data_IF_118845162350
#
_entry.id   IF_118845162350
#
_cell.length_a   1.000
_cell.length_b   1.000
_cell.length_c   1.000
_cell.angle_alpha   90.00
_cell.angle_beta   90.00
_cell.angle_gamma   90.00
#
_symmetry.space_group_name_H-M   'P 1'
#
loop_
_entity.id
_entity.type
_entity.pdbx_description
1 polymer ?
#
# COMPACT_ATOMS: atom_id res chain seq x y z
N UNK A 1 0.35 6.52 15.33
CA UNK A 1 1.88 6.35 16.54
C UNK A 1 3.16 7.44 15.97
N UNK A 2 3.39 7.84 16.65
CA UNK A 2 4.60 8.99 16.02
C UNK A 2 5.99 8.45 16.03
N UNK A 3 6.37 7.87 17.09
CA UNK A 3 7.28 7.28 17.71
C UNK A 3 7.11 5.48 18.58
N UNK A 4 7.78 4.95 18.21
CA UNK A 4 8.11 3.45 18.41
C UNK A 4 9.41 3.17 19.13
N UNK A 5 9.77 3.10 20.34
CA UNK A 5 10.78 2.84 21.46
C UNK A 5 10.59 1.40 21.90
N UNK A 6 11.78 0.60 21.18
CA UNK A 6 12.66 -0.69 21.80
C UNK A 6 13.44 -0.40 22.61
N UNK A 7 12.51 -1.13 23.98
CA UNK A 7 13.51 -0.62 25.46
C UNK A 7 14.46 -1.93 25.42
N UNK A 8 15.21 -2.09 26.20
CA UNK A 8 16.50 -2.89 26.25
C UNK A 8 17.07 -3.51 25.60
N UNK A 9 17.24 -3.03 23.97
CA UNK A 9 17.43 -3.30 23.45
C UNK A 9 19.39 -3.92 23.12
N UNK A 10 19.73 -4.73 23.09
CA UNK A 10 20.61 -5.64 23.30
C UNK A 10 21.68 -5.34 21.96
N UNK A 11 22.74 -5.32 22.34
CA UNK A 11 23.91 -4.65 21.35
C UNK A 11 24.22 -5.74 20.09
N UNK A 12 23.82 -7.43 20.42
CA UNK A 12 23.81 -8.36 19.94
C UNK A 12 22.08 -8.31 19.08
N UNK A 13 21.19 -7.50 19.16
CA UNK A 13 20.43 -7.87 18.35
C UNK A 13 20.26 -7.00 16.80
N UNK A 14 19.69 -7.00 16.08
CA UNK A 14 20.03 -6.77 14.43
C UNK A 14 18.98 -5.39 14.18
N UNK A 15 19.00 -4.29 14.53
CA UNK A 15 18.40 -2.88 13.84
C UNK A 15 17.17 -3.05 12.68
N UNK A 16 17.50 -4.08 11.97
CA UNK A 16 17.32 -3.67 10.52
C UNK A 16 15.87 -5.08 10.81
N UNK A 17 15.79 -5.82 11.55
CA UNK A 17 14.59 -6.74 11.52
C UNK A 17 14.00 -6.30 12.30
N UNK A 18 13.68 -4.88 13.51
CA UNK A 18 12.93 -4.45 14.15
C UNK A 18 12.35 -3.48 12.83
N UNK A 19 13.21 -2.45 12.32
CA UNK A 19 12.74 -1.66 11.58
C UNK A 19 11.76 -1.90 10.75
N UNK A 20 11.84 -3.36 9.98
CA UNK A 20 11.05 -4.21 9.38
C UNK A 20 9.59 -3.68 9.53
N UNK A 21 9.80 -4.63 10.94
CA UNK A 21 8.44 -4.98 11.94
C UNK A 21 7.38 -3.34 11.65
N UNK A 22 8.50 -2.60 12.33
CA UNK A 22 7.54 -1.12 12.42
C UNK A 22 7.17 -0.84 10.65
N UNK A 23 7.81 -1.26 9.67
CA UNK A 23 7.66 -0.21 8.09
C UNK A 23 6.90 -1.37 7.98
N UNK A 24 6.37 -2.29 7.92
CA UNK A 24 5.49 -2.94 7.92
C UNK A 24 3.93 -2.42 8.44
N UNK A 25 4.04 -1.67 9.32
CA UNK A 25 2.69 -0.83 9.79
C UNK A 25 2.85 0.25 9.70
N UNK A 26 3.92 1.15 9.50
CA UNK A 26 3.97 2.70 9.16
C UNK A 26 5.50 3.08 9.01
N UNK A 27 4.84 3.43 7.88
CA UNK A 27 6.40 4.57 7.33
C UNK A 27 6.87 5.65 7.77
N UNK A 28 5.90 6.31 8.48
CA UNK A 28 5.82 7.98 9.29
C UNK A 28 6.56 7.59 10.54
N UNK A 29 6.50 6.14 11.53
CA UNK A 29 6.69 6.05 12.62
C UNK A 29 8.21 6.18 12.90
N UNK A 30 8.55 7.21 13.62
CA UNK A 30 10.03 7.09 14.00
C UNK A 30 10.78 5.95 15.12
N UNK A 31 11.64 5.63 14.81
CA UNK A 31 11.82 4.72 15.82
C UNK A 31 13.16 4.24 16.45
N UNK A 32 13.14 4.43 17.83
CA UNK A 32 13.87 4.53 19.00
C UNK A 32 14.57 3.26 19.34
N UNK A 33 15.95 2.99 19.99
CA UNK A 33 16.50 1.75 20.45
C UNK A 33 16.67 2.21 21.80
N UNK A 34 16.44 1.72 22.71
CA UNK A 34 16.91 2.64 24.35
C UNK A 34 17.37 0.82 24.97
N UNK A 35 18.52 1.74 24.94
CA UNK A 35 19.85 0.24 25.52
C UNK A 35 19.79 0.10 27.13
N UNK A 36 20.23 -0.85 27.88
CA UNK A 36 20.12 -1.17 29.11
C UNK A 36 20.89 -0.16 30.34
N UNK A 37 21.92 0.62 29.37
CA UNK A 37 22.64 1.51 29.89
C UNK A 37 21.88 3.18 30.10
N UNK A 38 20.41 3.32 29.59
CA UNK A 38 20.27 4.38 29.36
C UNK A 38 20.34 5.32 28.01
N UNK A 39 21.21 4.87 27.13
CA UNK A 39 21.51 5.28 26.00
C UNK A 39 20.49 5.30 24.92
N UNK A 40 19.99 6.25 24.34
CA UNK A 40 18.80 6.13 23.23
C UNK A 40 19.67 6.39 21.93
N UNK A 41 19.17 5.41 20.86
CA UNK A 41 19.94 5.79 19.41
C UNK A 41 18.44 6.26 18.45
N UNK A 42 18.31 6.84 17.87
CA UNK A 42 16.93 7.06 16.79
C UNK A 42 17.97 5.82 15.39
N UNK A 43 16.59 5.29 14.70
CA UNK A 43 16.79 4.89 13.32
C UNK A 43 16.86 5.38 12.24
N UNK A 44 18.54 5.33 11.70
CA UNK A 44 18.62 5.99 10.42
C UNK A 44 18.61 5.43 9.04
N UNK A 45 18.24 3.97 9.60
CA UNK A 45 17.72 3.15 7.88
C UNK A 45 16.92 3.57 6.89
N UNK A 46 17.70 4.09 5.98
CA UNK A 46 17.18 4.37 5.04
C UNK A 46 15.88 3.22 4.12
N UNK A 47 14.96 4.49 3.89
CA UNK A 47 14.04 3.03 3.13
C UNK A 47 12.84 3.68 2.11
N UNK A 48 14.29 4.07 1.32
CA UNK A 48 13.82 4.78 -0.15
C UNK A 48 12.24 3.77 -1.14
N UNK A 49 11.40 4.45 -1.48
CA UNK A 49 10.70 3.63 -2.35
C UNK A 49 11.04 3.16 -3.85
N UNK A 50 11.20 2.01 -3.87
CA UNK A 50 11.74 0.90 -4.92
C UNK A 50 11.46 1.44 -6.23
N UNK A 51 10.10 2.28 -6.31
CA UNK A 51 9.74 2.93 -7.45
C UNK A 51 9.59 4.72 -7.44
N UNK A 52 10.01 5.34 -8.70
CA UNK A 52 10.04 6.75 -8.81
C UNK A 52 8.46 7.09 -8.91
N UNK A 53 7.81 8.16 -7.30
CA UNK A 53 6.56 8.96 -7.32
C UNK A 53 6.80 9.69 -8.48
N UNK A 54 8.13 10.34 -9.22
CA UNK A 54 7.58 11.48 -9.69
C UNK A 54 8.07 10.96 -11.42
N UNK A 55 7.96 9.59 -11.84
CA UNK A 55 7.84 9.33 -12.72
C UNK A 55 6.79 9.74 -13.49
N UNK A 56 6.15 10.18 -14.97
CA UNK A 56 5.09 10.52 -15.57
C UNK A 56 3.77 9.20 -15.44
N UNK A 57 4.36 8.25 -15.39
CA UNK A 57 3.02 6.80 -14.59
C UNK A 57 4.33 5.69 -13.97
N UNK A 58 3.69 5.91 -12.63
CA UNK A 58 4.48 4.70 -11.52
C UNK A 58 4.10 3.80 -12.19
N UNK A 59 4.98 2.83 -12.42
CA UNK A 59 4.97 1.34 -12.43
C UNK A 59 5.55 0.63 -11.50
N UNK A 60 4.42 0.12 -10.91
CA UNK A 60 4.66 -0.86 -9.54
C UNK A 60 5.38 -2.00 -10.07
N UNK A 61 6.14 -3.05 -10.43
CA UNK A 61 6.15 -4.47 -10.06
C UNK A 61 5.51 -4.89 -9.02
N UNK A 62 5.18 -6.54 -9.28
CA UNK A 62 4.13 -6.80 -8.64
C UNK A 62 4.58 -7.08 -6.73
N UNK A 63 5.99 -6.90 -6.59
CA UNK A 63 6.58 -7.34 -5.45
C UNK A 63 6.63 -5.94 -4.59
N UNK A 64 5.77 -4.75 -5.14
CA UNK A 64 5.78 -3.30 -4.64
C UNK A 64 4.84 -2.35 -4.05
N UNK A 65 3.50 -3.32 -4.42
CA UNK A 65 2.61 -3.26 -4.10
C UNK A 65 2.15 -2.77 -2.87
N UNK A 66 2.92 -3.68 -1.89
CA UNK A 66 2.72 -3.16 -0.74
C UNK A 66 3.08 -2.01 0.19
N UNK A 67 4.38 -1.85 -0.33
CA UNK A 67 5.10 -0.96 0.36
C UNK A 67 4.23 0.43 -0.44
N UNK A 68 3.57 0.08 -1.86
CA UNK A 68 2.88 1.51 -2.58
C UNK A 68 1.46 1.73 -1.70
N UNK A 69 1.12 0.59 -1.49
CA UNK A 69 -0.51 0.99 -0.43
C UNK A 69 -0.50 1.03 0.68
N UNK A 70 0.64 1.18 1.70
CA UNK A 70 1.09 1.51 2.48
C UNK A 70 1.21 3.09 2.96
N UNK A 71 2.00 3.61 1.81
CA UNK A 71 2.82 4.81 1.49
C UNK A 71 1.49 5.63 1.26
N UNK A 72 0.40 5.24 0.07
CA UNK A 72 -0.29 6.24 -0.66
C UNK A 72 -1.57 6.16 0.46
N UNK A 73 -1.52 5.10 0.89
CA UNK A 73 -2.57 4.86 2.63
C UNK A 73 -2.45 6.11 3.64
N UNK A 74 -1.04 6.66 3.76
CA UNK A 74 -0.98 7.15 4.75
C UNK A 74 -0.47 8.52 4.27
N UNK A 75 -0.26 8.85 3.01
CA UNK A 75 0.24 10.36 2.31
C UNK A 75 -0.94 10.18 1.36
N UNK A 76 -1.82 10.06 1.01
CA UNK A 76 -2.68 10.27 -0.25
C UNK A 76 -2.62 11.49 -0.82
N UNK A 77 -2.61 12.72 -0.41
CA UNK A 77 -1.70 13.98 -1.16
C UNK A 77 -0.80 13.84 -1.68
N UNK A 78 0.53 12.91 -1.40
CA UNK A 78 1.60 13.06 -2.25
C UNK A 78 1.44 12.24 -3.72
N UNK A 79 0.53 11.75 -3.80
CA UNK A 79 0.11 11.11 -5.02
C UNK A 79 -0.92 11.60 -5.90
N UNK A 80 -1.85 12.63 -5.45
CA UNK A 80 -2.66 13.43 -5.64
C UNK A 80 -2.16 13.72 -7.13
N UNK A 81 -3.06 13.71 -7.97
CA UNK A 81 -2.85 13.76 -9.57
C UNK A 81 -2.17 12.71 -10.67
N UNK A 82 -0.81 12.43 -9.41
CA UNK A 82 -0.25 11.12 -10.41
C UNK A 82 -1.10 9.92 -11.34
N UNK A 83 -0.27 9.56 -12.33
CA UNK A 83 -1.06 8.15 -12.89
C UNK A 83 0.07 7.07 -12.00
N UNK A 84 -0.61 5.77 -12.02
CA UNK A 84 0.07 4.56 -11.34
C UNK A 84 -0.62 3.44 -12.45
N UNK A 85 0.73 2.61 -12.72
CA UNK A 85 -0.18 0.91 -13.21
C UNK A 85 0.68 0.24 -12.44
N UNK A 86 -0.45 -0.84 -12.54
CA UNK A 86 -0.61 -1.96 -11.78
C UNK A 86 -0.77 -3.24 -11.73
N UNK A 87 -0.93 -4.24 -11.79
CA UNK A 87 -1.25 -5.38 -11.58
C UNK A 87 -2.09 -5.60 -10.78
N UNK A 88 -3.48 -5.94 -10.45
CA UNK A 88 -4.32 -6.31 -9.40
C UNK A 88 -5.69 -7.39 -10.01
N UNK A 89 -6.40 -7.85 -8.60
CA UNK A 89 -7.35 -8.16 -8.46
C UNK A 89 -8.83 -7.48 -8.50
N UNK A 90 -9.57 -7.81 -9.25
CA UNK A 90 -10.96 -6.78 -9.39
C UNK A 90 -11.99 -7.50 -8.05
N UNK A 91 -12.25 -6.43 -7.26
CA UNK A 91 -13.06 -7.19 -6.30
C UNK A 91 -14.47 -6.01 -6.63
N UNK A 92 -15.98 -6.55 -6.40
CA UNK A 92 -17.25 -5.72 -6.41
C UNK A 92 -17.87 -6.12 -5.50
N UNK A 93 -18.65 -4.82 -5.21
CA UNK A 93 -19.22 -5.02 -3.94
C UNK A 93 -20.57 -4.29 -4.08
N UNK A 94 -21.77 -4.65 -4.17
CA UNK A 94 -23.31 -4.03 -4.49
C UNK A 94 -23.05 -2.57 -3.63
N UNK A 95 -22.54 -2.13 -2.24
CA UNK A 95 -22.10 -0.96 -1.89
C UNK A 95 -21.58 -0.39 -2.60
N UNK A 96 -20.67 -0.12 -3.61
CA UNK A 96 -20.15 0.44 -4.38
C UNK A 96 -20.78 1.67 -4.88
N UNK A 97 -20.59 2.96 -5.49
CA UNK A 97 -21.22 3.92 -6.04
C UNK A 97 -21.07 2.78 -7.71
N UNK A 98 -21.51 3.38 -8.35
CA UNK A 98 -22.08 3.15 -10.15
C UNK A 98 -20.67 3.39 -10.56
N UNK A 99 -20.37 2.04 -11.49
CA UNK A 99 -18.79 2.59 -11.88
C UNK A 99 -17.60 2.51 -11.13
N UNK A 100 -18.02 1.91 -9.96
CA UNK A 100 -16.70 1.80 -9.39
C UNK A 100 -16.90 0.59 -9.04
N UNK A 101 -15.22 -0.59 -9.00
CA UNK A 101 -14.99 -1.26 -8.22
C UNK A 101 -13.63 -1.04 -7.55
N UNK A 102 -13.25 -2.19 -6.68
CA UNK A 102 -12.30 -2.23 -5.70
C UNK A 102 -10.85 -2.85 -7.14
N UNK A 103 -9.42 -2.12 -6.99
CA UNK A 103 -8.51 -3.32 -7.55
C UNK A 103 -7.42 -3.08 -6.50
N UNK A 104 -6.84 -4.56 -6.04
CA UNK A 104 -5.87 -4.46 -5.19
C UNK A 104 -4.90 -6.01 -5.25
N UNK A 105 -4.36 -5.88 -4.27
CA UNK A 105 -3.40 -7.40 -3.85
C UNK A 105 -4.07 -8.38 -2.33
N UNK A 106 -3.68 -9.19 -2.56
CA UNK A 106 -3.68 -9.43 -0.92
C UNK A 106 -2.61 -9.42 -0.55
N UNK A 107 -2.81 -8.94 0.73
CA UNK A 107 -1.27 -8.58 1.52
C UNK A 107 -1.15 -9.34 2.96
N UNK A 108 0.26 -9.52 3.17
CA UNK A 108 0.34 -10.36 3.99
C UNK A 108 1.51 -9.22 5.28
N UNK A 109 1.29 -9.09 6.48
CA UNK A 109 2.27 -7.93 7.24
C UNK A 109 3.60 -9.44 8.21
N UNK A 110 3.16 -10.81 8.78
CA UNK A 110 3.74 -11.43 9.41
C UNK A 110 3.71 -12.90 9.18
N UNK A 111 1.71 -13.14 9.21
CA UNK A 111 1.77 -14.66 9.00
C UNK A 111 0.64 -14.47 8.13
N UNK A 112 0.13 -16.35 7.59
CA UNK A 112 -0.79 -16.32 6.72
C UNK A 112 -2.10 -16.09 7.30
N UNK A 113 -2.38 -15.93 8.90
CA UNK A 113 -3.44 -15.50 9.50
C UNK A 113 -4.18 -13.57 9.29
N UNK A 114 -2.79 -12.84 8.91
CA UNK A 114 -2.92 -11.70 8.37
C UNK A 114 -3.48 -11.03 7.02
N UNK A 115 -3.36 -12.55 6.31
CA UNK A 115 -3.57 -12.04 4.85
C UNK A 115 -4.74 -11.28 4.61
N UNK A 116 -5.22 -9.93 4.31
CA UNK A 116 -5.65 -9.15 4.14
C UNK A 116 -5.67 -8.64 2.70
N UNK A 117 -7.31 -8.18 1.96
CA UNK A 117 -7.34 -7.27 1.15
C UNK A 117 -6.87 -5.89 0.33
N UNK A 118 -5.88 -5.69 0.28
CA UNK A 118 -5.54 -4.39 0.06
C UNK A 118 -6.03 -3.83 -0.88
N UNK A 119 -7.06 -3.14 -1.39
CA UNK A 119 -7.64 -2.56 -2.78
C UNK A 119 -7.94 -1.42 -2.40
N UNK A 120 -7.95 -0.12 -3.57
CA UNK A 120 -8.58 0.99 -3.96
C UNK A 120 -9.78 1.32 -4.31
N UNK A 121 -10.59 1.73 -4.17
CA UNK A 121 -11.37 2.15 -5.04
C UNK A 121 -11.06 2.59 -6.61
N UNK A 122 -11.77 2.55 -7.38
CA UNK A 122 -11.62 2.65 -9.03
C UNK A 122 -12.67 3.10 -9.76
N UNK A 123 -12.80 4.35 -10.50
CA UNK A 123 -13.90 4.58 -11.24
C UNK A 123 -13.44 4.25 -12.13
N UNK A 124 -14.53 3.39 -12.82
CA UNK A 124 -14.61 2.77 -14.27
C UNK A 124 -15.64 2.53 -14.97
N UNK A 125 -16.18 3.55 -16.68
CA UNK A 125 -17.09 3.29 -16.64
C UNK A 125 -17.72 1.88 -17.13
N UNK A 126 -16.90 0.96 -17.79
CA UNK A 126 -17.38 -0.14 -17.98
C UNK A 126 -16.72 -1.16 -16.46
N UNK A 127 -16.91 -1.08 -15.33
CA UNK A 127 -16.82 -1.54 -14.18
C UNK A 127 -18.00 -2.82 -13.88
N UNK A 128 -19.40 -2.77 -14.32
CA UNK A 128 -20.11 -3.36 -14.52
C UNK A 128 -19.93 -4.60 -15.27
N UNK A 129 -18.72 -4.78 -16.32
CA UNK A 129 -18.14 -5.87 -17.12
C UNK A 129 -17.33 -6.69 -16.71
N UNK A 130 -16.44 -6.11 -15.39
CA UNK A 130 -15.58 -6.83 -14.85
C UNK A 130 -16.14 -7.88 -13.61
N UNK A 131 -15.56 -8.96 -13.64
CA UNK A 131 -15.39 -10.25 -13.40
C UNK A 131 -15.02 -9.77 -11.90
N UNK A 132 -15.28 -10.32 -11.12
CA UNK A 132 -14.54 -10.62 -9.28
C UNK A 132 -13.80 -11.57 -9.42
N UNK A 133 -12.67 -11.23 -8.58
CA UNK A 133 -11.54 -12.11 -8.93
C UNK A 133 -10.69 -12.21 -9.90
N UNK A 134 -11.19 -11.72 -11.11
CA UNK A 134 -10.19 -11.65 -12.33
C UNK A 134 -9.44 -11.11 -11.87
N UNK A 135 -7.82 -10.66 -12.52
CA UNK A 135 -6.62 -10.23 -12.62
C UNK A 135 -7.16 -9.41 -13.78
N UNK A 136 -6.51 -8.34 -13.84
CA UNK A 136 -6.55 -6.93 -14.47
C UNK A 136 -4.80 -6.08 -14.32
N UNK A 137 -4.47 -5.73 -15.55
CA UNK A 137 -3.93 -4.51 -15.35
C UNK A 137 -4.43 -3.08 -15.32
N UNK A 138 -4.05 -2.24 -14.60
CA UNK A 138 -4.91 -1.26 -14.54
C UNK A 138 -4.10 0.10 -14.29
N UNK A 139 -4.11 0.88 -15.61
CA UNK A 139 -3.67 2.81 -15.03
C UNK A 139 -4.50 3.66 -14.75
N UNK A 140 -4.38 4.10 -14.06
CA UNK A 140 -5.22 5.03 -13.60
C UNK A 140 -4.62 6.62 -12.76
N UNK A 141 -5.49 7.49 -13.14
CA UNK A 141 -4.97 8.73 -12.22
C UNK A 141 -5.45 8.69 -10.91
N UNK A 142 -4.77 9.11 -10.32
CA UNK A 142 -4.96 9.42 -8.44
C UNK A 142 -5.98 10.39 -8.22
N UNK A 143 -6.59 10.55 -7.51
CA UNK A 143 -6.88 11.47 -6.83
C UNK A 143 -6.92 11.54 -5.10
N UNK A 144 -7.09 12.29 -4.36
CA UNK A 144 -6.72 12.30 -2.40
C UNK A 144 -8.40 13.01 -2.69
N UNK A 145 -9.27 12.07 -2.41
CA UNK A 145 -10.76 12.73 -1.90
C UNK A 145 -11.21 11.99 -0.26
N UNK A 146 -11.92 12.64 -0.01
CA UNK A 146 -12.68 12.42 1.41
C UNK A 146 -13.62 12.09 0.95
N UNK A 147 -13.98 10.45 1.23
CA UNK A 147 -14.85 9.71 0.78
C UNK A 147 -15.78 8.31 1.50
N UNK A 148 -16.82 8.03 1.29
CA UNK A 148 -17.25 7.06 2.51
C UNK A 148 -16.92 6.10 2.52
N UNK A 149 -16.20 5.67 1.67
CA UNK A 149 -15.56 4.30 2.18
C UNK A 149 -14.07 4.48 3.05
N UNK A 150 -13.89 5.90 3.33
CA UNK A 150 -12.46 5.76 3.93
C UNK A 150 -13.49 6.79 5.18
N UNK A 151 -14.74 6.30 5.56
CA UNK A 151 -15.73 6.82 7.00
C UNK A 151 -15.40 8.64 7.04
N UNK A 152 -15.29 9.16 5.72
CA UNK A 152 -15.12 10.38 5.13
C UNK A 152 -13.97 11.26 5.74
N UNK A 153 -13.09 10.32 5.95
CA UNK A 153 -11.40 10.77 5.57
C UNK A 153 -11.03 11.06 4.64
N UNK A 154 -9.74 11.56 4.40
CA UNK A 154 -9.03 11.24 3.14
C UNK A 154 -8.57 10.24 2.47
N UNK A 155 -8.76 9.78 1.42
CA UNK A 155 -8.42 8.26 0.94
C UNK A 155 -8.01 8.54 -0.38
N UNK A 156 -6.95 7.68 -1.09
CA UNK A 156 -6.86 7.64 -2.46
C UNK A 156 -7.57 7.34 -3.58
N UNK A 157 -8.07 7.75 -4.17
CA UNK A 157 -9.46 7.04 -5.42
C UNK A 157 -8.59 7.21 -6.78
N UNK A 158 -8.65 6.23 -7.33
CA UNK A 158 -8.54 5.85 -8.62
C UNK A 158 -9.39 5.92 -9.83
N UNK A 159 -9.48 6.81 -10.92
CA UNK A 159 -10.09 6.80 -12.48
C UNK A 159 -9.24 6.27 -13.40
N UNK A 160 -9.97 4.84 -13.34
CA UNK A 160 -8.77 3.67 -14.55
C UNK A 160 -8.94 4.87 -16.41
N UNK A 161 -7.70 5.11 -16.53
CA UNK A 161 -7.60 4.95 -17.63
C UNK A 161 -7.66 4.00 -19.00
N UNK A 162 -7.17 2.64 -18.53
CA UNK A 162 -7.39 1.75 -19.20
C UNK A 162 -7.48 0.71 -17.85
N UNK A 163 -8.12 -0.84 -18.40
CA UNK A 163 -7.74 -1.87 -17.61
C UNK A 163 -8.15 -3.10 -18.06
N UNK A 164 -6.80 -3.43 -18.34
CA UNK A 164 -7.02 -4.66 -19.69
C UNK A 164 -6.81 -5.99 -18.43
N UNK A 165 -7.67 -7.20 -18.97
CA UNK A 165 -7.40 -8.71 -18.90
C UNK A 165 -5.45 -9.00 -18.80
N UNK A 166 -5.11 -9.72 -17.57
CA UNK A 166 -3.55 -10.21 -17.39
C UNK A 166 -4.29 -11.62 -16.86
N UNK A 167 -2.77 -12.16 -16.68
CA UNK A 167 -2.27 -13.54 -16.12
C UNK A 167 -2.38 -13.27 -14.48
N UNK A 168 -2.63 -13.88 -13.50
CA UNK A 168 -1.88 -13.96 -12.08
C UNK A 168 -0.66 -13.42 -11.71
N UNK A 169 0.07 -12.36 -10.88
CA UNK A 169 1.09 -12.57 -10.66
C UNK A 169 1.81 -13.71 -10.27
N UNK A 170 2.95 -13.97 -10.41
CA UNK A 170 3.62 -15.31 -10.02
C UNK A 170 3.53 -15.03 -8.46
N UNK A 171 3.31 -14.28 -7.89
CA UNK A 171 3.07 -14.11 -6.23
C UNK A 171 2.02 -13.28 -6.12
N UNK A 172 0.59 -14.12 -5.73
CA UNK A 172 -0.56 -13.48 -5.44
C UNK A 172 -0.49 -12.41 -4.23
N UNK A 173 0.32 -13.23 -3.07
CA UNK A 173 0.32 -12.34 -1.99
C UNK A 173 1.22 -11.83 -1.33
N UNK A 174 1.57 -10.29 -1.52
CA UNK A 174 2.41 -9.79 -1.90
C UNK A 174 2.79 -9.41 0.38
N UNK A 175 4.48 -8.94 0.32
CA UNK A 175 4.63 -8.76 1.72
C UNK A 175 5.52 -7.43 1.84
N UNK A 176 4.88 -6.51 2.83
CA UNK A 176 6.27 -5.30 2.62
C UNK A 176 8.05 -5.97 3.34
#
# INVERSE_FOLDING_TARGET
>A
CELVVFNRFGKDMDKMEFHKIVRGVSRRTDIAYEYADGHVEYDEIEDPLPFDVNAPVIRLADTDYALWYRDIMEDPKKYDGKTVSFRGIVAVDPKFPPNTFAVGRHVMTCCVEDIQFCGIPCKFSDAAKLKAKSWVTVTAKISAERHALYQGELGPILTALTVEPCSPAAQEVVTF
#
